data_IF_887740593470
#
_entry.id   IF_887740593470
#
_cell.length_a   1.000
_cell.length_b   1.000
_cell.length_c   1.000
_cell.angle_alpha   90.00
_cell.angle_beta   90.00
_cell.angle_gamma   90.00
#
_symmetry.space_group_name_H-M   'P 1'
#
loop_
_entity.id
_entity.type
_entity.pdbx_description
1 polymer ?
#
# COMPACT_ATOMS: atom_id res chain seq x y z
N UNK A 1 5.55 -18.72 -4.93
CA UNK A 1 4.53 -18.90 -4.54
C UNK A 1 4.81 -19.79 -3.03
N UNK A 2 4.85 -18.77 -1.73
CA UNK A 2 5.34 -19.16 -0.69
C UNK A 2 3.82 -18.47 0.27
N UNK A 3 3.72 -19.42 0.89
CA UNK A 3 2.39 -18.60 2.33
C UNK A 3 3.31 -17.62 3.14
N UNK A 4 2.26 -16.25 2.80
CA UNK A 4 2.91 -15.28 3.54
C UNK A 4 2.47 -15.24 4.60
N UNK A 5 2.74 -14.34 6.01
CA UNK A 5 2.31 -14.74 7.19
C UNK A 5 1.99 -12.89 7.42
N UNK A 6 0.43 -12.79 7.98
CA UNK A 6 0.43 -11.07 8.64
C UNK A 6 0.75 -11.67 9.66
N UNK A 7 1.15 -10.64 10.39
CA UNK A 7 0.93 -9.90 11.75
C UNK A 7 0.29 -9.00 12.29
N UNK A 8 -0.10 -8.71 13.19
CA UNK A 8 -0.37 -7.80 13.98
C UNK A 8 0.51 -7.43 15.51
N UNK A 9 1.31 -6.32 14.94
CA UNK A 9 2.31 -5.53 15.74
C UNK A 9 1.59 -4.84 17.08
N UNK A 10 1.47 -5.63 18.44
CA UNK A 10 1.29 -4.98 20.06
C UNK A 10 2.37 -4.43 20.44
N UNK A 11 2.95 -3.53 20.38
CA UNK A 11 3.70 -2.55 20.78
C UNK A 11 2.92 -2.07 22.23
N UNK A 12 3.11 -2.67 23.42
CA UNK A 12 2.53 -2.07 24.53
C UNK A 12 3.20 -0.98 24.54
N UNK A 13 2.70 0.29 24.58
CA UNK A 13 3.15 1.90 25.27
C UNK A 13 3.43 1.66 26.19
N UNK A 14 4.12 1.20 26.96
CA UNK A 14 4.91 1.50 28.67
C UNK A 14 4.07 2.70 28.72
N UNK A 15 3.45 3.32 29.68
CA UNK A 15 2.60 4.39 30.22
C UNK A 15 3.54 5.77 30.15
N UNK A 16 4.18 5.73 29.36
CA UNK A 16 4.93 7.24 29.25
C UNK A 16 4.05 8.68 28.85
N UNK A 17 3.16 8.42 28.57
CA UNK A 17 1.93 9.36 28.14
C UNK A 17 1.03 9.44 29.32
N UNK A 18 1.38 9.12 29.89
CA UNK A 18 0.01 9.07 31.50
C UNK A 18 1.16 9.75 32.89
N UNK A 19 2.07 10.72 32.52
CA UNK A 19 2.04 11.73 33.58
C UNK A 19 0.89 12.84 33.19
N UNK A 20 0.02 12.63 33.54
CA UNK A 20 -1.62 13.23 33.30
C UNK A 20 -0.89 15.08 33.62
N UNK A 21 -0.52 15.54 32.50
CA UNK A 21 0.00 17.40 32.39
C UNK A 21 -1.48 17.92 31.93
N UNK A 22 -2.38 18.29 32.75
CA UNK A 22 -3.69 18.88 32.42
C UNK A 22 -3.19 19.98 31.59
N UNK A 23 -4.06 20.13 30.95
CA UNK A 23 -4.61 21.11 29.50
C UNK A 23 -4.35 22.23 30.43
N UNK A 24 -3.06 22.74 29.52
CA UNK A 24 -2.74 24.47 29.77
C UNK A 24 -1.38 24.98 29.40
N UNK A 25 -0.33 23.86 30.05
CA UNK A 25 0.44 24.94 28.97
C UNK A 25 1.64 23.57 28.18
N UNK A 26 1.85 24.01 26.99
CA UNK A 26 2.46 23.16 25.51
C UNK A 26 3.61 23.67 26.00
N UNK A 27 4.29 23.08 26.73
CA UNK A 27 5.97 22.90 27.30
C UNK A 27 6.37 22.07 26.23
N UNK A 28 7.64 23.16 25.39
CA UNK A 28 9.05 22.85 24.55
C UNK A 28 9.87 21.76 25.03
N UNK A 29 9.33 21.33 26.07
CA UNK A 29 10.11 20.10 27.03
C UNK A 29 9.24 19.08 26.38
N UNK A 30 8.47 18.93 26.54
CA UNK A 30 7.42 17.82 26.14
C UNK A 30 7.24 17.38 24.48
N UNK A 31 7.54 18.04 23.64
CA UNK A 31 7.40 17.87 22.57
C UNK A 31 8.99 17.35 22.12
N UNK A 32 10.17 17.82 22.50
CA UNK A 32 11.30 17.36 22.48
C UNK A 32 11.29 15.54 22.94
N UNK A 33 10.64 15.38 24.15
CA UNK A 33 10.70 14.45 24.65
C UNK A 33 10.19 13.43 23.85
N UNK A 34 8.79 13.56 23.41
CA UNK A 34 7.85 12.97 22.13
C UNK A 34 8.92 12.38 21.19
N UNK A 35 9.32 13.57 20.71
CA UNK A 35 10.08 13.73 19.76
C UNK A 35 11.34 12.80 19.66
N UNK A 36 11.77 12.75 20.40
CA UNK A 36 13.18 11.90 20.94
C UNK A 36 12.80 10.36 21.29
N UNK A 37 11.43 10.07 22.08
CA UNK A 37 10.88 8.70 21.95
C UNK A 37 10.98 8.65 20.56
N UNK A 38 10.27 8.88 19.82
CA UNK A 38 9.45 8.43 18.65
C UNK A 38 11.19 8.06 17.61
N UNK A 39 12.24 8.90 18.20
CA UNK A 39 13.09 8.28 17.27
C UNK A 39 13.76 7.10 17.99
N UNK A 40 13.58 6.94 19.27
CA UNK A 40 13.94 5.99 19.76
C UNK A 40 13.35 4.29 19.21
N UNK A 41 11.47 4.48 19.67
CA UNK A 41 10.90 3.83 18.52
C UNK A 41 11.44 3.16 17.38
N UNK A 42 11.33 4.34 16.49
CA UNK A 42 11.83 3.85 15.37
C UNK A 42 13.58 3.11 14.99
N UNK A 43 14.17 3.44 15.90
CA UNK A 43 15.48 2.92 16.20
C UNK A 43 15.52 1.18 16.54
N UNK A 44 14.04 1.11 17.62
CA UNK A 44 13.95 -0.19 18.53
C UNK A 44 13.54 -0.52 17.22
N UNK A 45 11.85 -0.50 16.35
CA UNK A 45 11.47 -0.90 15.52
C UNK A 45 12.45 -1.63 14.22
N UNK A 46 13.66 -0.53 13.91
CA UNK A 46 14.76 -1.14 13.11
C UNK A 46 15.72 -1.89 13.32
N UNK A 47 15.63 -2.39 14.60
CA UNK A 47 16.06 -3.79 15.68
C UNK A 47 15.97 -5.05 15.06
N UNK A 48 14.77 -4.39 15.29
CA UNK A 48 13.85 -5.84 14.73
C UNK A 48 13.66 -6.04 14.10
N UNK A 49 13.45 -5.25 13.16
CA UNK A 49 13.53 -5.73 11.46
C UNK A 49 14.54 -6.19 11.17
N UNK A 50 15.97 -5.96 11.48
CA UNK A 50 17.03 -6.88 11.06
C UNK A 50 17.00 -7.61 12.24
N UNK A 51 16.12 -8.02 13.12
CA UNK A 51 16.42 -9.55 13.71
C UNK A 51 15.49 -10.64 13.07
N UNK A 52 14.64 -10.52 12.52
CA UNK A 52 13.89 -10.93 11.76
C UNK A 52 14.49 -11.18 10.39
N UNK A 53 15.05 -10.55 9.96
CA UNK A 53 15.90 -10.86 8.67
C UNK A 53 17.18 -12.03 9.02
N UNK A 54 17.88 -11.66 9.99
CA UNK A 54 18.84 -12.36 10.90
C UNK A 54 18.25 -13.69 11.52
N UNK A 55 16.95 -13.73 11.49
CA UNK A 55 16.39 -15.07 11.94
C UNK A 55 15.57 -15.87 10.20
N UNK A 56 15.89 -15.28 9.37
CA UNK A 56 16.11 -16.02 7.79
C UNK A 56 14.19 -15.32 7.31
N UNK A 57 13.59 -14.46 7.96
CA UNK A 57 12.25 -14.33 7.39
C UNK A 57 12.49 -13.20 6.79
N UNK A 58 12.00 -13.65 5.71
CA UNK A 58 11.49 -12.02 4.60
C UNK A 58 10.49 -11.33 4.79
N UNK A 59 11.01 -10.12 5.16
CA UNK A 59 9.95 -9.17 5.49
C UNK A 59 9.65 -8.22 4.02
N UNK A 60 8.43 -7.98 3.24
CA UNK A 60 7.34 -7.67 2.76
C UNK A 60 7.31 -6.52 2.72
N UNK A 61 6.57 -6.12 4.30
CA UNK A 61 5.97 -5.08 4.47
C UNK A 61 6.10 -4.83 6.04
N UNK A 62 6.42 -3.90 6.61
CA UNK A 62 6.20 -2.93 7.87
C UNK A 62 6.24 -2.16 7.98
N UNK A 63 4.96 -1.97 9.07
CA UNK A 63 4.83 -0.42 9.60
C UNK A 63 4.93 -0.71 11.48
N UNK A 64 4.43 0.13 12.07
CA UNK A 64 4.14 0.28 13.42
C UNK A 64 2.70 -0.78 13.91
N UNK A 65 2.06 -0.94 12.88
CA UNK A 65 0.87 -1.72 13.39
C UNK A 65 0.97 -2.92 12.92
N UNK A 66 1.69 -3.07 11.88
CA UNK A 66 1.52 -4.68 10.97
C UNK A 66 3.00 -4.74 10.34
N UNK A 67 3.05 -6.50 10.31
CA UNK A 67 4.42 -7.26 9.29
C UNK A 67 3.66 -7.77 8.89
N UNK A 68 4.49 -8.36 7.68
CA UNK A 68 3.55 -9.14 6.70
C UNK A 68 5.14 -9.60 6.22
N UNK A 69 5.39 -11.12 6.67
CA UNK A 69 6.92 -12.04 6.36
C UNK A 69 6.20 -13.23 5.29
N UNK A 70 7.22 -13.51 4.37
CA UNK A 70 7.64 -14.60 3.99
C UNK A 70 8.05 -15.74 4.57
N UNK A 71 7.22 -16.26 4.46
CA UNK A 71 7.77 -17.52 5.21
C UNK A 71 8.55 -19.01 4.97
N UNK A 72 8.44 -18.51 3.16
CA UNK A 72 9.24 -19.74 2.44
C UNK A 72 8.31 -20.87 2.88
N UNK A 73 7.18 -21.69 3.77
CA UNK A 73 6.87 -22.69 3.46
C UNK A 73 6.11 -22.83 2.43
N UNK A 74 5.25 -23.97 1.73
CA UNK A 74 4.55 -24.17 0.74
C UNK A 74 3.32 -24.70 1.42
N UNK A 75 3.59 -25.07 2.67
CA UNK A 75 1.94 -25.97 3.53
C UNK A 75 1.90 -24.96 4.62
N UNK A 76 0.60 -24.76 4.98
CA UNK A 76 0.59 -23.94 5.85
C UNK A 76 0.67 -24.30 7.40
N UNK A 77 0.85 -25.98 7.47
CA UNK A 77 1.33 -26.19 9.16
C UNK A 77 2.78 -25.98 8.96
N UNK A 78 3.50 -26.48 8.25
CA UNK A 78 4.73 -25.96 7.98
C UNK A 78 5.21 -24.38 8.40
N UNK A 79 4.44 -23.38 7.74
CA UNK A 79 4.01 -21.97 7.72
C UNK A 79 3.86 -21.85 9.53
N UNK A 80 2.58 -22.25 9.93
CA UNK A 80 2.79 -22.01 11.13
C UNK A 80 3.77 -22.12 12.09
N UNK A 81 4.06 -23.61 12.15
CA UNK A 81 5.67 -24.04 12.92
C UNK A 81 6.43 -23.17 12.84
N UNK A 82 6.72 -22.96 11.75
CA UNK A 82 8.06 -21.75 11.45
C UNK A 82 7.86 -20.04 12.13
N UNK A 83 6.16 -19.77 11.88
CA UNK A 83 6.17 -18.64 12.54
C UNK A 83 6.15 -18.69 14.13
N UNK A 84 5.71 -19.88 15.08
CA UNK A 84 5.93 -20.28 16.09
C UNK A 84 7.03 -20.00 16.67
N UNK A 85 8.24 -20.66 16.20
CA UNK A 85 9.55 -20.60 16.35
C UNK A 85 9.54 -19.65 16.16
N UNK A 86 9.91 -18.71 15.43
CA UNK A 86 10.53 -17.21 15.00
C UNK A 86 9.97 -16.17 16.17
N UNK A 87 8.39 -16.36 16.66
CA UNK A 87 7.71 -15.53 18.02
C UNK A 87 8.70 -15.65 18.97
N UNK A 88 8.65 -17.37 19.08
CA UNK A 88 9.32 -18.02 20.62
C UNK A 88 11.20 -17.10 20.68
N UNK A 89 11.32 -17.12 19.21
CA UNK A 89 12.85 -17.03 19.53
C UNK A 89 12.87 -15.42 19.75
N UNK A 90 12.25 -14.50 18.99
CA UNK A 90 12.08 -13.05 19.44
C UNK A 90 11.88 -13.22 20.50
N UNK A 91 10.92 -13.32 21.49
CA UNK A 91 10.93 -13.20 22.45
C UNK A 91 11.89 -13.56 23.95
N UNK A 92 12.73 -14.25 23.55
CA UNK A 92 14.52 -14.57 24.17
C UNK A 92 14.90 -13.72 24.11
N UNK A 93 14.62 -12.40 23.38
CA UNK A 93 15.67 -11.26 23.39
C UNK A 93 15.14 -9.86 24.20
N UNK A 94 16.30 -9.90 25.17
CA UNK A 94 15.71 -8.81 26.48
C UNK A 94 15.10 -7.52 25.39
N UNK A 95 15.48 -6.95 24.42
CA UNK A 95 15.39 -5.81 23.97
C UNK A 95 13.54 -6.11 23.42
N UNK A 96 13.08 -7.03 22.85
CA UNK A 96 11.72 -7.31 22.86
C UNK A 96 10.53 -8.02 23.39
N UNK A 97 11.08 -8.22 24.44
CA UNK A 97 10.21 -9.04 25.66
C UNK A 97 8.98 -8.37 25.89
N UNK A 98 8.92 -6.70 25.40
CA UNK A 98 7.61 -6.43 25.76
C UNK A 98 6.67 -5.77 24.30
N UNK A 99 7.05 -6.78 23.02
CA UNK A 99 6.48 -6.61 22.02
C UNK A 99 5.87 -8.05 21.93
N UNK A 100 4.61 -7.50 21.29
CA UNK A 100 3.45 -8.75 21.69
C UNK A 100 2.98 -8.76 19.67
N UNK A 101 3.15 -10.29 19.55
CA UNK A 101 2.44 -10.37 18.00
C UNK A 101 1.80 -11.43 17.90
N UNK A 102 0.81 -10.98 17.01
CA UNK A 102 -0.02 -11.90 16.90
C UNK A 102 -0.41 -12.48 15.52
N UNK A 103 -0.32 -13.45 15.38
CA UNK A 103 -0.37 -14.04 13.94
C UNK A 103 -2.39 -13.49 13.29
N UNK A 104 -2.44 -12.75 12.62
CA UNK A 104 -4.25 -12.43 12.13
C UNK A 104 -4.12 -13.21 11.20
N UNK A 105 -3.52 -13.56 9.63
CA UNK A 105 -3.92 -13.63 8.19
C UNK A 105 -2.99 -14.78 7.86
N UNK A 106 -3.07 -15.99 7.29
CA UNK A 106 -1.88 -16.94 6.38
C UNK A 106 -2.37 -16.85 5.23
N UNK A 107 -1.69 -16.35 4.15
CA UNK A 107 -1.54 -15.90 2.77
C UNK A 107 -0.97 -17.28 1.97
N UNK A 108 -2.19 -18.21 0.79
CA UNK A 108 -1.71 -18.74 0.20
C UNK A 108 -0.71 -17.96 -1.09
N UNK A 109 -1.30 -17.13 -1.85
CA UNK A 109 -0.38 -15.99 -2.87
C UNK A 109 -1.11 -14.43 -1.85
N UNK A 110 -0.15 -13.72 -2.37
CA UNK A 110 -0.59 -12.40 -2.19
C UNK A 110 0.23 -11.92 -2.91
N UNK A 111 -0.64 -10.72 -3.92
CA UNK A 111 0.19 -9.13 -4.62
C UNK A 111 -0.35 -8.31 -3.42
N UNK A 112 0.93 -7.38 -3.30
CA UNK A 112 1.10 -6.61 -2.43
C UNK A 112 1.74 -5.09 -3.13
N UNK A 113 1.02 -4.24 -3.40
CA UNK A 113 1.60 -2.94 -3.47
C UNK A 113 1.79 -2.01 -2.33
N UNK A 114 0.65 -1.84 -1.38
CA UNK A 114 0.71 -1.49 -0.23
C UNK A 114 -0.40 -1.41 0.47
N UNK A 115 -0.22 -1.11 1.78
CA UNK A 115 -1.40 -1.24 2.32
C UNK A 115 -2.98 -1.02 2.31
N UNK A 116 -3.42 -0.44 0.63
CA UNK A 116 -4.60 -0.08 0.68
C UNK A 116 -4.91 -0.85 -0.79
N UNK A 117 -3.70 -1.85 -1.49
CA UNK A 117 -3.43 -1.93 -2.97
C UNK A 117 -2.93 -3.41 -2.57
N UNK A 118 -4.11 -4.43 -2.28
CA UNK A 118 -3.48 -5.89 -2.12
C UNK A 118 -4.69 -6.45 -2.55
N UNK A 119 -4.03 -7.70 -3.36
CA UNK A 119 -4.85 -9.02 -3.30
C UNK A 119 -4.21 -10.12 -2.98
N UNK A 120 -5.05 -11.59 -1.93
CA UNK A 120 -4.50 -12.58 -1.79
C UNK A 120 -5.08 -13.16 -1.78
N UNK A 121 -5.23 -14.45 -1.55
CA UNK A 121 -5.48 -16.20 -1.08
C UNK A 121 -5.54 -16.59 -0.12
N UNK A 122 -6.18 -16.18 1.09
CA UNK A 122 -5.58 -16.48 2.17
C UNK A 122 -6.59 -17.73 2.71
N UNK A 123 -5.45 -18.41 3.30
CA UNK A 123 -5.53 -19.67 4.20
C UNK A 123 -6.96 -19.65 5.31
N UNK A 124 -7.80 -20.64 5.50
CA UNK A 124 -8.50 -20.48 6.66
C UNK A 124 -7.76 -21.37 7.61
N UNK A 125 -8.15 -20.05 8.82
CA UNK A 125 -7.45 -20.52 10.05
C UNK A 125 -8.71 -21.50 10.79
N UNK A 126 -8.65 -22.79 10.53
CA UNK A 126 -9.90 -23.60 10.81
C UNK A 126 -10.01 -23.55 12.72
N UNK A 127 -10.81 -23.04 13.45
CA UNK A 127 -10.74 -22.80 14.51
C UNK A 127 -12.48 -22.69 14.65
N UNK A 128 -12.80 -23.68 13.95
CA UNK A 128 -14.65 -24.31 14.56
C UNK A 128 -14.42 -26.19 14.34
N UNK A 129 -14.88 -26.82 15.29
CA UNK A 129 -15.32 -27.91 15.25
C UNK A 129 -16.49 -28.56 14.04
N UNK A 130 -15.94 -29.19 13.17
CA UNK A 130 -16.99 -30.27 12.52
C UNK A 130 -16.17 -30.18 11.66
N UNK A 131 -15.45 -31.83 11.69
CA UNK A 131 -14.80 -32.80 11.16
C UNK A 131 -15.64 -33.60 9.89
N UNK A 132 -16.54 -32.72 8.87
CA UNK A 132 -17.56 -33.45 7.94
C UNK A 132 -17.29 -32.36 7.31
N UNK A 133 -16.62 -31.80 6.16
CA UNK A 133 -16.27 -31.47 4.91
C UNK A 133 -15.56 -31.47 3.84
N UNK A 134 -15.85 -32.46 3.17
CA UNK A 134 -15.21 -32.59 1.78
C UNK A 134 -14.22 -31.66 1.04
N UNK A 135 -12.86 -31.47 1.41
CA UNK A 135 -11.46 -30.68 0.58
C UNK A 135 -12.31 -30.36 -1.15
N UNK A 136 -13.62 -30.03 -0.87
CA UNK A 136 -14.39 -29.07 -2.17
C UNK A 136 -13.74 -27.74 -2.33
N UNK A 137 -13.56 -27.48 -3.58
CA UNK A 137 -12.66 -26.09 -4.55
C UNK A 137 -14.09 -24.91 -3.87
N UNK A 138 -14.68 -25.40 -3.42
CA UNK A 138 -16.03 -24.49 -3.45
C UNK A 138 -15.50 -23.23 -1.71
N UNK A 139 -14.16 -23.67 -1.17
CA UNK A 139 -14.03 -22.69 0.00
C UNK A 139 -13.04 -22.02 -0.04
N UNK A 140 -13.29 -21.02 -1.20
CA UNK A 140 -11.55 -20.13 -1.54
C UNK A 140 -12.10 -18.81 -1.15
N UNK A 141 -11.63 -18.57 -0.56
CA UNK A 141 -11.61 -17.15 0.21
C UNK A 141 -10.52 -15.68 -0.70
N UNK A 142 -10.63 -15.51 -1.75
CA UNK A 142 -9.78 -14.32 -2.53
C UNK A 142 -10.82 -13.23 -1.84
N UNK A 143 -9.45 -12.39 -1.14
CA UNK A 143 -9.45 -11.33 -0.79
C UNK A 143 -9.05 -10.03 -1.57
N UNK A 144 -9.76 -8.83 -2.25
CA UNK A 144 -9.72 -7.94 -2.97
C UNK A 144 -9.47 -6.67 -2.95
N UNK A 145 -8.18 -5.98 -2.32
CA UNK A 145 -8.37 -4.21 -1.46
C UNK A 145 -7.86 -3.86 -2.48
N UNK A 146 -8.25 -3.34 -3.92
CA UNK A 146 -7.32 -1.91 -4.33
C UNK A 146 -8.07 -0.68 -4.99
N UNK A 147 -7.82 0.22 -3.69
CA UNK A 147 -7.99 1.52 -3.98
C UNK A 147 -7.61 1.94 -5.39
N UNK A 148 -6.77 1.62 -5.79
CA UNK A 148 -5.94 2.46 -7.39
C UNK A 148 -7.16 1.46 -8.54
N UNK A 149 -8.20 1.28 -8.09
CA UNK A 149 -9.06 0.51 -8.64
C UNK A 149 -10.28 1.86 -8.65
N UNK A 150 -10.47 2.28 -7.80
CA UNK A 150 -11.83 3.47 -7.61
C UNK A 150 -11.31 4.48 -8.44
N UNK A 151 -10.16 4.64 -8.85
CA UNK A 151 -9.52 5.93 -9.92
C UNK A 151 -9.98 5.26 -11.48
N UNK A 152 -10.67 3.65 -11.83
CA UNK A 152 -10.58 3.71 -13.06
C UNK A 152 -12.53 3.99 -13.13
N UNK A 153 -12.76 4.14 -14.66
CA UNK A 153 -14.34 3.88 -15.25
C UNK A 153 -14.86 2.77 -14.01
N UNK A 154 -16.28 3.43 -13.68
CA UNK A 154 -17.07 1.98 -13.41
C UNK A 154 -17.21 0.83 -14.31
N UNK A 155 -16.93 1.27 -15.37
CA UNK A 155 -17.35 -0.04 -16.58
C UNK A 155 -15.96 -0.95 -16.24
N UNK A 156 -14.99 -0.76 -15.92
CA UNK A 156 -13.98 -1.07 -15.63
C UNK A 156 -13.00 -1.82 -15.04
N UNK A 157 -13.84 -1.70 -13.68
CA UNK A 157 -13.61 -2.02 -12.10
C UNK A 157 -13.92 -3.31 -12.37
N UNK A 158 -14.43 -3.84 -12.54
CA UNK A 158 -15.39 -5.66 -12.40
C UNK A 158 -14.11 -5.92 -13.23
N UNK A 159 -13.33 -5.60 -14.32
CA UNK A 159 -12.76 -6.41 -15.47
C UNK A 159 -11.31 -6.55 -14.31
N UNK A 160 -11.07 -5.25 -14.38
CA UNK A 160 -9.90 -4.89 -13.27
C UNK A 160 -9.22 -6.31 -12.23
N UNK A 161 -10.66 -6.01 -11.73
CA UNK A 161 -10.84 -6.74 -10.08
C UNK A 161 -10.86 -8.37 -10.81
N UNK A 162 -11.27 -8.65 -11.66
CA UNK A 162 -11.43 -10.35 -12.10
C UNK A 162 -10.06 -10.74 -12.96
N UNK A 163 -9.30 -10.31 -13.21
CA UNK A 163 -8.03 -10.75 -13.98
C UNK A 163 -7.30 -10.70 -13.09
N UNK A 164 -7.22 -9.40 -11.85
CA UNK A 164 -6.45 -9.71 -10.46
C UNK A 164 -6.58 -10.72 -9.95
N UNK A 165 -7.64 -11.02 -9.46
CA UNK A 165 -7.76 -12.11 -8.74
C UNK A 165 -8.09 -13.25 -9.54
N UNK A 166 -8.25 -13.41 -10.95
CA UNK A 166 -7.60 -15.03 -12.29
C UNK A 166 -6.19 -15.04 -11.87
N UNK A 167 -5.55 -13.85 -11.99
CA UNK A 167 -3.98 -14.02 -11.49
C UNK A 167 -3.10 -14.60 -10.80
N UNK A 168 -3.85 -14.59 -9.48
CA UNK A 168 -3.56 -15.41 -8.33
C UNK A 168 -4.26 -16.51 -7.93
N UNK A 169 -4.90 -16.62 -8.73
CA UNK A 169 -6.09 -18.14 -8.61
C UNK A 169 -5.14 -19.44 -9.62
N UNK A 170 -5.15 -18.56 -10.78
CA UNK A 170 -4.53 -20.17 -11.81
C UNK A 170 -3.00 -20.60 -10.91
N UNK A 171 -2.19 -19.70 -10.99
CA UNK A 171 -0.97 -20.58 -10.57
C UNK A 171 -1.20 -20.94 -9.48
N UNK A 172 -2.22 -20.50 -8.44
CA UNK A 172 -2.15 -21.06 -7.22
C UNK A 172 -2.90 -22.40 -7.56
N UNK A 173 -4.12 -22.83 -8.16
CA UNK A 173 -4.67 -23.99 -8.44
C UNK A 173 -3.91 -25.07 -9.03
N UNK A 174 -2.79 -24.57 -10.23
CA UNK A 174 -1.96 -25.20 -10.57
C UNK A 174 -0.88 -25.81 -9.39
N UNK A 175 -0.63 -25.10 -8.42
CA UNK A 175 0.19 -25.45 -7.49
C UNK A 175 -0.55 -26.48 -7.09
N UNK A 176 -1.52 -26.42 -6.34
CA UNK A 176 -2.61 -27.01 -5.68
C UNK A 176 -2.07 -28.60 -6.08
N UNK A 177 -3.03 -28.78 -7.60
CA UNK A 177 -2.74 -29.59 -8.34
C UNK A 177 -1.87 -30.60 -8.64
N UNK A 178 -0.72 -30.27 -8.68
CA UNK A 178 0.93 -30.41 -8.68
C UNK A 178 1.32 -31.19 -6.80
N UNK A 179 1.49 -30.31 -6.13
CA UNK A 179 1.12 -30.93 -5.32
C UNK A 179 0.65 -32.26 -4.69
N UNK A 180 -0.55 -32.34 -5.36
CA UNK A 180 -1.84 -33.31 -4.47
C UNK A 180 -0.61 -34.87 -5.78
N UNK A 181 -0.85 -34.19 -7.45
CA UNK A 181 -0.36 -35.45 -7.79
C UNK A 181 0.96 -36.26 -7.62
N UNK A 182 2.06 -35.06 -6.50
CA UNK A 182 3.15 -35.63 -6.02
C UNK A 182 2.64 -36.68 -5.14
N UNK A 183 2.00 -36.04 -4.23
CA UNK A 183 1.26 -37.17 -2.93
C UNK A 183 0.80 -38.42 -3.81
N UNK A 184 0.31 -38.34 -4.10
CA UNK A 184 -0.84 -39.48 -4.73
C UNK A 184 0.50 -40.56 -5.28
N UNK A 185 1.78 -39.98 -6.22
CA UNK A 185 2.70 -40.91 -6.69
C UNK A 185 3.88 -41.70 -5.49
N UNK A 186 3.70 -41.08 -4.39
CA UNK A 186 4.78 -41.46 -3.30
C UNK A 186 4.23 -42.93 -2.74
N UNK A 187 4.89 -43.96 -3.13
CA UNK A 187 4.78 -45.43 -2.78
C UNK A 187 5.16 -45.19 -1.02
N UNK A 188 4.69 -45.88 -0.02
CA UNK A 188 3.98 -45.90 0.94
C UNK A 188 5.40 -46.02 2.17
N UNK A 189 6.70 -46.05 1.71
CA UNK A 189 8.00 -46.77 2.58
C UNK A 189 9.41 -45.77 2.81
N UNK A 190 8.45 -44.37 2.53
CA UNK A 190 9.45 -43.41 3.32
C UNK A 190 8.89 -42.62 4.13
N UNK A 191 9.33 -42.31 5.32
CA UNK A 191 8.74 -41.91 6.53
C UNK A 191 9.22 -40.44 6.49
N UNK A 192 9.66 -39.72 5.39
CA UNK A 192 9.64 -38.17 5.63
C UNK A 192 8.23 -37.15 5.00
N UNK A 193 7.67 -36.54 5.77
CA UNK A 193 6.57 -35.79 4.84
C UNK A 193 7.43 -34.41 4.41
N UNK A 194 8.60 -34.09 4.45
CA UNK A 194 9.11 -33.07 4.22
C UNK A 194 9.29 -32.52 3.06
N UNK A 195 8.81 -31.89 2.00
CA UNK A 195 9.37 -31.49 1.01
C UNK A 195 10.44 -31.17 0.97
N UNK A 196 11.99 -31.73 0.32
CA UNK A 196 13.44 -31.29 0.31
C UNK A 196 12.99 -29.79 0.04
N UNK A 197 14.30 -28.99 -0.22
CA UNK A 197 14.31 -27.95 -0.62
C UNK A 197 14.83 -27.57 -2.04
N UNK A 198 15.29 -28.39 -2.57
CA UNK A 198 15.57 -28.74 -4.13
C UNK A 198 13.92 -29.13 -4.58
N UNK A 199 13.09 -29.88 -3.84
CA UNK A 199 11.91 -30.14 -4.44
C UNK A 199 10.62 -28.98 -4.96
N UNK A 200 10.64 -28.23 -3.30
CA UNK A 200 10.07 -27.42 -3.01
C UNK A 200 10.59 -25.50 -4.68
N UNK A 201 11.70 -25.64 -4.34
CA UNK A 201 12.25 -24.91 -5.97
C UNK A 201 11.96 -25.34 -6.89
N UNK A 202 11.79 -26.51 -7.89
CA UNK A 202 11.62 -27.04 -8.64
C UNK A 202 9.91 -26.88 -9.23
N UNK A 203 9.33 -27.02 -7.73
CA UNK A 203 7.82 -26.47 -7.64
C UNK A 203 7.65 -25.28 -8.26
N UNK A 204 8.22 -24.53 -7.57
CA UNK A 204 8.32 -23.31 -7.81
C UNK A 204 8.66 -22.23 -9.22
N UNK A 205 9.52 -22.98 -9.70
CA UNK A 205 9.86 -23.18 -10.96
C UNK A 205 8.84 -23.51 -11.85
N UNK A 206 8.51 -24.60 -11.88
CA UNK A 206 7.16 -25.03 -12.94
C UNK A 206 6.19 -23.90 -12.60
N UNK A 207 5.45 -23.90 -11.54
CA UNK A 207 4.95 -22.82 -11.52
C UNK A 207 4.89 -21.64 -12.30
N UNK A 208 5.91 -20.86 -11.58
CA UNK A 208 6.43 -19.60 -12.79
C UNK A 208 6.56 -19.72 -14.14
N UNK A 209 7.10 -21.51 -14.53
CA UNK A 209 6.84 -21.64 -16.26
C UNK A 209 5.51 -21.58 -16.89
N UNK A 210 4.87 -22.11 -15.94
CA UNK A 210 3.66 -22.38 -16.03
C UNK A 210 2.73 -20.88 -16.04
N UNK A 211 3.11 -20.29 -15.17
CA UNK A 211 2.14 -18.56 -15.23
C UNK A 211 2.72 -18.02 -16.59
N UNK A 212 3.71 -18.08 -16.53
CA UNK A 212 4.46 -17.50 -18.23
C UNK A 212 3.79 -17.71 -19.41
N UNK A 213 3.37 -19.11 -19.43
CA UNK A 213 2.84 -19.39 -20.34
C UNK A 213 1.22 -19.00 -20.26
N UNK A 214 0.62 -19.14 -19.21
CA UNK A 214 -0.67 -18.29 -19.19
C UNK A 214 -0.97 -16.54 -19.46
N UNK A 215 0.46 -16.18 -19.48
CA UNK A 215 0.78 -14.52 -19.37
C UNK A 215 0.69 -14.40 -21.00
N UNK A 216 1.14 -15.50 -21.73
CA UNK A 216 1.61 -15.32 -23.22
C UNK A 216 0.16 -16.02 -24.00
N UNK A 217 -0.61 -16.26 -23.20
CA UNK A 217 -1.75 -16.81 -24.02
C UNK A 217 -2.94 -16.00 -23.49
N UNK A 218 -3.49 -17.18 -22.50
CA UNK A 218 -4.82 -16.51 -21.76
C UNK A 218 -5.09 -15.09 -21.24
N UNK A 219 -3.81 -14.70 -20.12
CA UNK A 219 -4.16 -13.39 -19.93
C UNK A 219 -3.89 -12.26 -21.28
N UNK A 220 -3.33 -12.55 -21.95
CA UNK A 220 -3.02 -11.73 -23.53
C UNK A 220 -4.00 -11.51 -24.10
N UNK A 221 -4.73 -12.82 -24.50
CA UNK A 221 -6.13 -12.73 -25.64
C UNK A 221 -7.04 -12.08 -24.38
N UNK A 222 -7.24 -12.19 -23.79
CA UNK A 222 -8.71 -11.65 -22.68
C UNK A 222 -8.12 -10.25 -22.75
N UNK A 223 -7.10 -9.85 -21.96
CA UNK A 223 -6.45 -8.10 -22.21
C UNK A 223 -6.93 -7.59 -23.59
N UNK A 224 -6.44 -8.41 -24.59
CA UNK A 224 -6.80 -7.55 -26.03
C UNK A 224 -8.32 -7.68 -26.00
N UNK A 225 -9.27 -8.47 -25.27
CA UNK A 225 -10.54 -7.99 -25.69
C UNK A 225 -10.84 -6.97 -24.98
N UNK A 226 -10.50 -6.98 -23.51
CA UNK A 226 -11.25 -6.66 -23.00
C UNK A 226 -10.59 -4.72 -22.93
N UNK A 227 -9.55 -4.60 -23.46
CA UNK A 227 -9.27 -3.27 -24.31
C UNK A 227 -10.04 -2.99 -25.66
N UNK A 228 -10.45 -3.91 -25.96
CA UNK A 228 -10.54 -3.45 -27.22
C UNK A 228 -12.25 -3.28 -27.24
N UNK A 229 -12.71 -4.05 -26.38
CA UNK A 229 -14.22 -3.53 -25.91
C UNK A 229 -14.59 -2.60 -25.02
N UNK A 230 -13.70 -1.99 -24.39
CA UNK A 230 -12.96 -0.24 -23.69
C UNK A 230 -13.35 0.25 -24.56
N UNK A 231 -12.44 0.29 -25.57
CA UNK A 231 -12.61 1.04 -26.99
C UNK A 231 -13.70 1.36 -27.71
N UNK A 232 -14.25 0.57 -28.07
CA UNK A 232 -15.75 0.97 -28.51
C UNK A 232 -16.76 1.25 -27.70
N UNK A 233 -16.85 0.65 -26.29
CA UNK A 233 -17.69 1.72 -25.71
C UNK A 233 -17.76 3.04 -25.44
N UNK A 234 -16.62 2.95 -24.97
CA UNK A 234 -16.06 4.73 -24.86
C UNK A 234 -16.24 5.63 -26.30
N UNK A 235 -15.94 5.18 -27.34
CA UNK A 235 -16.08 5.78 -28.67
C UNK A 235 -17.68 6.54 -28.63
N UNK A 236 -18.11 5.54 -28.26
CA UNK A 236 -19.96 5.87 -28.87
C UNK A 236 -20.48 7.08 -27.59
N UNK A 237 -19.61 7.55 -26.28
CA UNK A 237 -20.12 8.19 -25.55
C UNK A 237 -19.56 9.56 -25.85
N UNK A 238 -18.72 9.75 -26.81
CA UNK A 238 -17.78 11.19 -26.63
C UNK A 238 -18.44 11.83 -27.83
N UNK A 239 -19.76 11.51 -28.27
CA UNK A 239 -20.24 12.16 -29.81
C UNK A 239 -21.43 12.97 -29.21
N UNK A 240 -22.15 13.06 -27.91
CA UNK A 240 -23.59 13.16 -27.65
C UNK A 240 -24.27 14.50 -26.43
N UNK A 241 -22.82 14.70 -26.33
CA UNK A 241 -23.29 16.43 -25.49
C UNK A 241 -22.34 17.67 -26.44
N UNK A 242 -23.30 18.13 -26.59
CA UNK A 242 -22.83 19.64 -27.37
C UNK A 242 -23.46 20.66 -25.98
N UNK A 243 -21.93 21.02 -25.71
CA UNK A 243 -21.72 22.90 -25.18
C UNK A 243 -23.41 23.12 -24.78
N UNK A 244 -23.24 23.28 -23.45
CA UNK A 244 -24.42 24.03 -22.54
C UNK A 244 -23.16 24.67 -21.45
N UNK A 245 -23.33 25.95 -20.93
CA UNK A 245 -22.71 26.04 -19.50
C UNK A 245 -23.53 26.22 -18.56
N UNK A 246 -23.70 24.81 -17.85
CA UNK A 246 -23.71 24.43 -16.57
C UNK A 246 -22.47 24.31 -15.24
N UNK A 247 -22.75 24.93 -14.20
CA UNK A 247 -22.36 24.90 -12.86
C UNK A 247 -22.89 23.47 -12.77
N UNK A 248 -21.82 22.57 -13.00
CA UNK A 248 -22.42 21.79 -12.36
C UNK A 248 -20.99 21.48 -11.30
N UNK A 249 -20.88 20.46 -10.10
CA UNK A 249 -19.98 20.65 -9.36
C UNK A 249 -18.23 19.61 -10.06
N UNK A 250 -17.68 20.13 -9.86
CA UNK A 250 -16.38 19.04 -10.59
C UNK A 250 -16.30 17.99 -9.84
N UNK A 251 -16.51 16.66 -10.34
CA UNK A 251 -16.37 15.70 -10.02
C UNK A 251 -14.82 15.28 -9.74
N UNK A 252 -13.88 15.18 -8.49
CA UNK A 252 -12.31 14.86 -8.40
C UNK A 252 -12.29 13.78 -9.24
N UNK A 253 -12.82 12.99 -9.87
CA UNK A 253 -12.55 11.64 -10.94
C UNK A 253 -12.91 11.41 -12.01
N UNK A 254 -13.13 12.87 -12.69
CA UNK A 254 -13.41 13.48 -14.31
C UNK A 254 -12.03 12.84 -15.01
N UNK A 255 -12.32 11.51 -15.49
CA UNK A 255 -11.54 10.85 -16.37
C UNK A 255 -11.11 11.78 -17.26
N UNK A 256 -10.13 12.52 -17.15
CA UNK A 256 -9.68 13.20 -18.69
C UNK A 256 -8.76 12.63 -19.46
N UNK A 257 -8.34 11.21 -19.48
CA UNK A 257 -7.67 10.33 -19.91
C UNK A 257 -8.77 9.12 -21.01
N UNK A 258 -7.80 8.78 -21.87
CA UNK A 258 -8.33 7.31 -22.56
C UNK A 258 -8.74 5.80 -21.46
N UNK A 259 -10.14 5.95 -21.33
CA UNK A 259 -10.12 4.80 -20.47
C UNK A 259 -9.48 3.37 -20.18
N UNK A 260 -9.14 3.27 -21.44
CA UNK A 260 -8.47 2.06 -22.03
C UNK A 260 -6.82 1.93 -21.78
N UNK A 261 -6.26 3.30 -21.64
CA UNK A 261 -5.19 4.00 -21.56
C UNK A 261 -4.83 3.39 -19.81
N UNK A 262 -5.59 4.17 -19.34
CA UNK A 262 -5.64 4.33 -17.75
C UNK A 262 -6.28 2.67 -17.34
N UNK A 263 -6.65 1.86 -17.88
CA UNK A 263 -6.96 0.32 -17.16
C UNK A 263 -6.07 -0.71 -17.48
N UNK A 264 -4.88 -0.09 -18.98
CA UNK A 264 -3.97 -1.01 -18.99
C UNK A 264 -2.99 -0.39 -17.75
N UNK A 265 -2.59 1.04 -17.73
CA UNK A 265 -1.56 1.19 -16.78
C UNK A 265 -1.78 0.67 -15.13
N UNK A 266 -2.73 0.87 -15.12
CA UNK A 266 -3.17 0.13 -13.82
C UNK A 266 -2.83 -1.73 -13.47
N UNK A 267 -3.38 -2.50 -14.41
CA UNK A 267 -3.50 -3.77 -14.50
C UNK A 267 -2.56 -4.02 -14.79
N UNK A 268 -1.36 -3.66 -15.86
CA UNK A 268 0.00 -3.81 -15.66
C UNK A 268 0.95 -3.25 -14.63
N UNK A 269 0.60 -2.35 -13.88
CA UNK A 269 1.40 -2.48 -13.08
C UNK A 269 1.19 -3.08 -11.53
N UNK A 270 -0.22 -3.51 -11.84
CA UNK A 270 -0.68 -4.87 -10.52
C UNK A 270 0.29 -6.04 -10.75
N UNK A 271 -0.03 -6.47 -12.40
CA UNK A 271 1.02 -8.39 -12.66
C UNK A 271 1.93 -7.96 -12.23
N UNK A 272 2.60 -6.44 -12.97
CA UNK A 272 4.23 -6.70 -12.46
C UNK A 272 4.77 -6.57 -10.96
N UNK A 273 3.89 -6.97 -9.76
CA UNK A 273 4.28 -7.05 -9.05
C UNK A 273 4.91 -8.36 -8.50
N UNK A 274 4.44 -9.31 -9.08
CA UNK A 274 5.47 -10.74 -9.47
C UNK A 274 6.59 -10.57 -10.62
N UNK A 275 7.79 -10.14 -9.48
CA UNK A 275 9.14 -10.38 -10.52
C UNK A 275 9.58 -11.13 -11.05
N UNK A 276 8.99 -12.90 -11.12
CA UNK A 276 9.27 -13.60 -11.90
C UNK A 276 8.93 -13.57 -13.20
N UNK A 277 7.50 -12.66 -13.65
CA UNK A 277 6.56 -12.63 -14.65
C UNK A 277 6.79 -11.28 -15.25
N UNK A 278 7.64 -10.11 -14.83
CA UNK A 278 7.59 -8.63 -14.72
C UNK A 278 8.19 -8.77 -16.46
N UNK A 279 8.88 -9.44 -16.88
CA UNK A 279 9.49 -9.18 -18.70
C UNK A 279 8.62 -9.87 -19.33
N UNK A 280 7.53 -10.63 -19.25
CA UNK A 280 6.92 -10.95 -19.90
C UNK A 280 4.90 -10.03 -19.88
N UNK A 281 5.15 -9.75 -18.52
CA UNK A 281 3.71 -8.71 -18.46
C UNK A 281 4.44 -7.34 -19.22
N UNK A 282 5.78 -6.71 -19.08
CA UNK A 282 6.44 -5.76 -19.86
C UNK A 282 6.01 -6.16 -21.77
N UNK A 283 6.07 -7.40 -22.03
CA UNK A 283 5.49 -7.53 -23.44
C UNK A 283 4.25 -7.67 -23.63
N UNK A 284 3.53 -7.95 -23.18
CA UNK A 284 1.98 -8.03 -23.21
C UNK A 284 1.76 -6.27 -22.83
N UNK A 285 2.53 -5.81 -22.51
CA UNK A 285 1.90 -4.29 -21.92
C UNK A 285 2.29 -3.68 -23.15
N UNK A 286 3.03 -4.09 -24.11
CA UNK A 286 3.45 -2.98 -25.50
C UNK A 286 2.69 -3.41 -26.30
N UNK A 287 2.05 -4.81 -26.19
CA UNK A 287 1.00 -5.14 -27.54
C UNK A 287 -0.32 -4.14 -27.21
N UNK A 288 -0.54 -4.36 -25.43
CA UNK A 288 -1.48 -3.37 -25.23
C UNK A 288 -1.76 -1.70 -25.67
N UNK A 289 -0.71 -1.39 -25.39
CA UNK A 289 -0.49 0.02 -25.46
C UNK A 289 -0.15 0.62 -27.02
N UNK A 290 -0.22 -0.56 -28.22
CA UNK A 290 -0.07 -0.72 -29.80
C UNK A 290 -1.35 -0.09 -30.16
N UNK A 291 -2.65 -0.63 -29.25
CA UNK A 291 -3.77 -0.76 -29.74
C UNK A 291 -4.34 0.53 -29.15
N UNK A 292 -3.84 1.09 -28.39
CA UNK A 292 -4.68 2.27 -27.58
C UNK A 292 -3.49 3.31 -28.76
N UNK A 293 -2.37 3.08 -29.72
CA UNK A 293 -1.61 3.79 -30.41
C UNK A 293 -0.66 4.97 -29.31
N UNK A 294 -0.41 4.31 -28.39
CA UNK A 294 0.08 4.74 -27.11
C UNK A 294 2.07 4.51 -27.48
N UNK A 295 3.04 5.35 -27.45
CA UNK A 295 4.29 4.26 -27.19
C UNK A 295 4.53 4.36 -26.07
N UNK A 296 5.50 3.00 -25.95
CA UNK A 296 5.94 2.49 -24.15
C UNK A 296 6.89 2.80 -23.48
N UNK A 297 7.39 3.84 -23.78
CA UNK A 297 7.98 5.10 -22.90
C UNK A 297 7.72 6.41 -22.78
N UNK A 298 6.09 6.62 -23.79
CA UNK A 298 5.63 8.00 -23.49
C UNK A 298 5.54 8.41 -21.86
N UNK A 299 5.64 9.45 -21.61
CA UNK A 299 4.84 9.86 -20.20
C UNK A 299 3.50 9.36 -19.93
N UNK A 300 2.59 9.80 -20.94
CA UNK A 300 1.21 9.47 -20.67
C UNK A 300 0.82 7.91 -20.04
N UNK A 301 2.10 7.05 -21.02
CA UNK A 301 1.81 5.67 -20.69
C UNK A 301 2.48 4.78 -19.52
N UNK A 302 3.06 6.19 -18.55
CA UNK A 302 3.81 5.40 -17.42
C UNK A 302 2.71 5.31 -15.98
N UNK A 303 2.82 4.40 -15.37
CA UNK A 303 1.31 4.84 -14.06
C UNK A 303 2.20 5.12 -13.34
N UNK A 304 1.28 5.90 -12.61
CA UNK A 304 1.36 6.58 -11.93
C UNK A 304 0.11 6.44 -11.10
N UNK A 305 0.68 6.18 -9.78
CA UNK A 305 -0.43 6.24 -8.36
C UNK A 305 -1.47 7.69 -8.58
N UNK A 306 -2.59 7.20 -8.66
CA UNK A 306 -3.65 8.19 -8.86
C UNK A 306 -3.96 8.77 -7.50
N UNK A 307 -3.26 8.01 -6.41
CA UNK A 307 -4.21 8.56 -5.33
C UNK A 307 -3.13 9.09 -4.64
N UNK A 308 -3.74 9.89 -4.21
CA UNK A 308 -3.10 11.42 -3.34
C UNK A 308 -2.70 10.46 -1.67
N UNK A 309 -1.61 10.38 -1.09
CA UNK A 309 -1.35 10.35 0.07
C UNK A 309 -1.05 11.16 1.01
N UNK A 310 -2.04 11.10 2.13
CA UNK A 310 -1.74 12.34 3.39
C UNK A 310 -1.50 11.48 4.77
N UNK A 311 -0.92 11.28 4.98
CA UNK A 311 -0.43 10.39 5.92
C UNK A 311 -0.55 11.74 7.64
N UNK A 312 -1.85 11.74 8.54
CA UNK A 312 -1.63 12.08 10.06
C UNK A 312 -0.90 11.09 11.05
N UNK A 313 0.56 11.74 11.21
CA UNK A 313 1.45 10.59 12.16
C UNK A 313 1.09 10.58 13.84
N UNK A 314 1.35 9.26 14.07
CA UNK A 314 1.16 9.19 15.37
C UNK A 314 0.31 9.72 15.90
N UNK A 315 -1.40 9.18 15.66
CA UNK A 315 -2.44 9.83 15.98
C UNK A 315 -2.80 8.84 17.03
N UNK A 316 -2.85 9.35 18.38
CA UNK A 316 -3.00 8.11 19.73
C UNK A 316 -4.84 8.17 20.20
N UNK A 317 -4.96 6.99 20.22
CA UNK A 317 -6.04 6.65 21.33
C UNK A 317 -6.74 7.38 22.41
N UNK A 318 -7.09 8.61 23.22
CA UNK A 318 -7.50 8.63 24.42
C UNK A 318 -8.06 7.91 25.23
N UNK A 319 -8.83 6.45 25.10
CA UNK A 319 -9.15 5.50 25.55
C UNK A 319 -8.07 4.32 25.79
N UNK A 320 -7.92 4.08 24.51
CA UNK A 320 -6.66 2.53 24.70
C UNK A 320 -5.41 3.08 24.52
N UNK A 321 -4.85 3.98 23.99
CA UNK A 321 -3.69 4.88 23.86
C UNK A 321 -2.90 3.65 22.62
N UNK A 322 -3.65 3.27 21.86
CA UNK A 322 -3.25 2.85 20.42
C UNK A 322 -2.71 3.85 19.66
N UNK A 323 -1.88 4.00 18.87
CA UNK A 323 -1.22 5.01 18.00
C UNK A 323 -0.64 4.84 17.09
N UNK A 324 -1.67 5.39 16.05
CA UNK A 324 -1.04 4.80 14.42
C UNK A 324 -1.21 5.77 13.86
N UNK A 325 -0.81 5.87 12.37
CA UNK A 325 -0.75 6.43 11.79
C UNK A 325 -1.65 6.15 10.68
N UNK A 326 -2.85 7.77 10.28
CA UNK A 326 -3.91 8.03 9.59
C UNK A 326 -3.50 8.41 8.07
N UNK A 327 -4.06 7.75 6.66
CA UNK A 327 -4.19 7.65 5.80
C UNK A 327 -5.52 8.56 5.44
N UNK A 328 -5.39 10.09 5.70
CA UNK A 328 -6.92 11.35 5.48
C UNK A 328 -6.74 10.65 3.75
N UNK A 329 -6.53 10.17 3.12
CA UNK A 329 -6.87 9.87 1.86
C UNK A 329 -7.28 8.76 1.43
N UNK A 330 -6.71 7.92 1.79
CA UNK A 330 -6.96 6.58 1.38
C UNK A 330 -7.92 5.38 2.75
N UNK A 331 -7.73 6.05 3.55
CA UNK A 331 -8.27 5.18 5.01
C UNK A 331 -9.89 5.03 4.58
N UNK A 332 -10.91 3.98 4.30
CA UNK A 332 -12.20 4.50 3.90
C UNK A 332 -13.04 4.30 5.71
N UNK A 333 -12.39 3.90 6.57
CA UNK A 333 -12.88 4.04 8.36
C UNK A 333 -12.85 5.92 8.41
N UNK A 334 -11.89 6.48 7.97
CA UNK A 334 -12.17 8.11 8.07
C UNK A 334 -12.50 8.90 6.71
N UNK A 335 -13.54 8.35 5.94
CA UNK A 335 -14.54 9.20 5.06
C UNK A 335 -16.01 9.54 5.86
N UNK A 336 -16.20 8.94 6.94
CA UNK A 336 -17.38 9.21 7.92
C UNK A 336 -16.65 10.62 8.91
N UNK A 337 -17.76 11.65 9.06
CA UNK A 337 -17.17 12.74 9.97
C UNK A 337 -16.96 12.34 11.33
N UNK A 338 -16.61 11.08 11.65
CA UNK A 338 -16.71 10.31 12.87
C UNK A 338 -15.48 9.79 12.83
N UNK A 339 -14.50 9.87 12.99
CA UNK A 339 -13.22 8.87 13.27
C UNK A 339 -12.99 8.30 14.22
N UNK A 340 -13.05 7.38 14.73
CA UNK A 340 -13.05 6.13 15.40
C UNK A 340 -11.50 5.28 15.07
N UNK A 341 -11.27 4.91 16.55
CA UNK A 341 -9.80 4.44 17.14
C UNK A 341 -10.54 2.63 16.31
N UNK A 342 -9.35 1.71 15.51
CA UNK A 342 -9.81 1.16 14.57
C UNK A 342 -9.48 -0.32 15.61
N UNK A 343 -9.07 -0.23 16.90
CA UNK A 343 -9.38 -1.47 17.91
C UNK A 343 -10.54 -1.98 17.55
N UNK A 344 -10.67 -3.22 17.37
CA UNK A 344 -12.39 -3.43 17.56
C UNK A 344 -13.14 -3.07 19.06
N UNK A 345 -12.33 -3.44 20.01
CA UNK A 345 -13.05 -3.54 21.38
C UNK A 345 -12.84 -2.23 21.73
N UNK A 346 -12.38 -0.78 20.99
CA UNK A 346 -12.14 0.16 21.36
C UNK A 346 -13.05 1.15 20.67
N UNK A 347 -13.19 1.50 19.34
CA UNK A 347 -14.04 1.79 18.62
C UNK A 347 -14.19 3.80 19.23
N UNK A 348 -13.74 4.03 20.40
CA UNK A 348 -13.51 5.32 20.51
C UNK A 348 -13.53 6.36 19.76
N UNK A 349 -14.36 7.42 19.75
CA UNK A 349 -14.27 8.78 18.38
C UNK A 349 -12.82 9.37 18.89
N UNK A 350 -12.04 9.95 17.69
CA UNK A 350 -10.97 10.95 18.07
C UNK A 350 -11.58 12.27 18.43
N UNK A 351 -10.59 13.17 18.82
CA UNK A 351 -11.21 14.54 19.16
C UNK A 351 -10.77 15.23 17.82
N UNK A 352 -12.09 15.65 17.06
CA UNK A 352 -12.06 16.42 15.84
C UNK A 352 -10.44 17.81 15.96
N UNK A 353 -11.08 18.17 17.11
CA UNK A 353 -10.55 19.81 17.51
C UNK A 353 -8.91 19.47 17.41
N UNK A 354 -8.39 18.49 17.86
CA UNK A 354 -7.11 17.95 18.00
C UNK A 354 -6.61 17.69 16.85
N UNK A 355 -7.69 16.68 16.12
CA UNK A 355 -7.62 16.42 14.69
C UNK A 355 -6.77 17.69 14.24
N UNK A 356 -8.25 18.41 14.04
CA UNK A 356 -7.55 19.75 12.62
C UNK A 356 -6.49 20.62 13.24
N UNK A 357 -6.49 20.92 14.59
CA UNK A 357 -5.21 21.21 15.19
C UNK A 357 -4.05 20.76 14.60
N UNK A 358 -3.72 19.68 14.94
CA UNK A 358 -2.76 18.34 13.85
C UNK A 358 -2.34 19.18 12.99
N UNK A 359 -3.47 18.65 11.82
CA UNK A 359 -3.40 19.32 10.80
C UNK A 359 -3.06 20.81 10.54
N UNK A 360 -3.49 21.62 11.08
CA UNK A 360 -2.85 22.75 10.69
C UNK A 360 -1.30 23.14 11.69
N UNK A 361 -0.84 22.50 12.41
CA UNK A 361 0.94 22.51 12.42
C UNK A 361 1.55 21.83 11.68
N UNK A 362 1.01 20.94 10.86
CA UNK A 362 1.51 20.14 9.57
C UNK A 362 1.50 21.51 8.55
N UNK A 363 0.45 22.06 8.36
CA UNK A 363 0.30 22.54 7.26
C UNK A 363 1.20 24.07 7.30
N UNK A 364 1.26 24.47 8.63
CA UNK A 364 2.46 25.72 8.70
C UNK A 364 3.37 25.29 9.35
N UNK A 365 3.88 24.36 9.73
CA UNK A 365 5.36 23.60 9.32
C UNK A 365 5.46 23.63 8.13
N UNK A 366 4.55 23.34 7.13
CA UNK A 366 5.21 23.03 5.94
C UNK A 366 5.23 24.36 5.17
N UNK A 367 4.55 25.29 5.14
CA UNK A 367 4.41 26.51 4.45
C UNK A 367 6.04 27.08 5.41
N UNK A 368 6.15 27.02 6.55
CA UNK A 368 7.84 27.72 7.00
C UNK A 368 8.96 27.07 6.41
N UNK A 369 8.51 25.68 6.23
CA UNK A 369 9.98 24.87 5.61
C UNK A 369 9.97 25.24 3.69
N UNK A 370 8.80 25.51 3.34
CA UNK A 370 8.54 25.88 1.82
C UNK A 370 9.45 27.56 1.56
N UNK A 371 9.32 28.36 2.86
CA UNK A 371 9.94 29.64 2.94
C UNK A 371 10.87 29.71 2.70
N UNK A 372 11.47 28.61 3.96
CA UNK A 372 13.21 28.74 4.50
C UNK A 372 14.30 27.53 3.84
N UNK A 373 13.37 26.83 2.85
CA UNK A 373 13.69 26.13 2.14
C UNK A 373 15.36 26.59 1.22
N UNK A 374 15.98 25.67 1.14
CA UNK A 374 17.68 25.65 0.14
C UNK A 374 17.56 26.24 -1.47
N UNK A 375 18.45 26.99 -1.95
CA UNK A 375 18.34 27.13 -3.18
C UNK A 375 19.17 26.39 -3.62
N UNK A 376 18.83 25.42 -5.05
CA UNK A 376 19.86 24.80 -5.78
C UNK A 376 20.24 25.50 -7.19
N UNK A 377 21.66 25.32 -7.40
CA UNK A 377 22.13 26.01 -8.83
C UNK A 377 21.28 25.22 -10.06
N UNK A 378 21.10 25.42 -11.44
CA UNK A 378 20.54 24.67 -12.07
C UNK A 378 21.40 24.24 -12.92
N UNK A 379 22.41 24.25 -13.09
CA UNK A 379 23.83 23.87 -13.10
C UNK A 379 24.66 22.86 -12.65
N UNK A 380 25.28 22.99 -11.93
CA UNK A 380 25.83 22.27 -11.11
C UNK A 380 25.16 21.34 -9.71
N UNK A 381 24.10 21.89 -9.66
CA UNK A 381 22.96 20.82 -8.85
C UNK A 381 23.66 21.32 -7.11
N UNK A 382 24.61 22.31 -6.67
CA UNK A 382 25.27 22.54 -5.76
C UNK A 382 24.29 23.38 -5.33
N UNK A 383 24.18 23.47 -3.50
CA UNK A 383 23.28 24.32 -2.54
C UNK A 383 23.71 25.58 -2.34
N UNK A 384 22.93 26.91 -2.34
CA UNK A 384 23.47 27.71 -2.82
C UNK A 384 23.88 28.24 -0.89
N UNK A 385 25.28 28.30 -0.93
CA UNK A 385 26.00 28.51 0.49
C UNK A 385 25.97 30.01 0.98
N UNK A 386 26.12 30.88 0.22
CA UNK A 386 26.28 32.38 -0.10
C UNK A 386 25.30 32.87 0.23
N UNK A 387 24.62 33.89 1.17
CA UNK A 387 23.14 34.72 1.48
C UNK A 387 23.17 35.09 0.30
N UNK A 388 23.75 36.52 -0.50
CA UNK A 388 23.55 37.49 -1.38
C UNK A 388 23.77 37.73 -2.56
N UNK A 389 24.43 36.33 -2.94
CA UNK A 389 24.90 35.91 -4.30
C UNK A 389 24.06 35.67 -4.97
N UNK A 390 23.64 36.61 -6.20
CA UNK A 390 22.90 35.93 -7.38
C UNK A 390 23.22 34.90 -7.93
N UNK A 391 24.10 34.52 -8.25
CA UNK A 391 25.25 33.57 -9.38
C UNK A 391 25.51 32.04 -8.66
N UNK A 392 25.53 31.37 -8.96
CA UNK A 392 26.54 30.42 -8.46
C UNK A 392 28.26 30.28 -8.93
N UNK A 393 29.01 30.10 -8.31
CA UNK A 393 30.35 29.95 -8.69
C UNK A 393 30.37 29.54 -10.08
N UNK A 394 29.93 28.56 -10.68
CA UNK A 394 29.54 27.95 -12.27
C UNK A 394 28.90 29.59 -13.05
N UNK A 395 28.71 30.50 -12.78
CA UNK A 395 27.39 31.26 -13.37
C UNK A 395 26.45 30.80 -13.92
N UNK A 396 26.29 29.44 -13.32
CA UNK A 396 24.33 29.34 -13.12
C UNK A 396 23.64 30.58 -12.14
N UNK A 397 22.38 30.00 -12.37
CA UNK A 397 20.98 30.44 -11.80
C UNK A 397 20.83 29.71 -10.76
N UNK A 398 20.12 30.23 -10.10
CA UNK A 398 19.51 29.77 -8.45
C UNK A 398 17.90 29.43 -8.88
N UNK A 399 17.35 28.47 -8.16
CA UNK A 399 16.08 27.70 -8.15
C UNK A 399 15.48 27.43 -6.67
N UNK A 400 14.70 27.57 -6.31
CA UNK A 400 13.85 26.79 -5.59
C UNK A 400 14.24 25.72 -5.34
N UNK A 401 14.64 24.35 -4.23
CA UNK A 401 14.28 22.94 -3.78
C UNK A 401 13.52 22.28 -4.47
N UNK A 402 12.45 23.22 -3.94
CA UNK A 402 10.97 22.20 -4.16
C UNK A 402 9.96 23.65 -4.94
N UNK A 403 9.67 23.46 -5.64
CA UNK A 403 9.21 24.51 -7.05
C UNK A 403 7.69 24.70 -6.42
N UNK A 404 7.63 25.91 -7.00
CA UNK A 404 5.92 26.28 -6.36
C UNK A 404 4.92 25.32 -6.88
N UNK A 405 4.53 25.12 -7.90
CA UNK A 405 3.54 24.22 -8.29
C UNK A 405 3.52 22.53 -7.47
N UNK A 406 4.67 22.16 -7.26
CA UNK A 406 4.82 21.05 -6.32
C UNK A 406 4.11 21.51 -5.08
N UNK A 407 4.60 22.21 -4.23
CA UNK A 407 3.97 22.95 -2.87
C UNK A 407 2.52 23.07 -3.00
N UNK A 408 2.10 23.80 -3.93
CA UNK A 408 0.56 24.43 -4.13
C UNK A 408 0.03 22.91 -4.53
N UNK A 409 0.68 22.12 -5.25
CA UNK A 409 -0.09 20.96 -5.63
C UNK A 409 -0.14 19.80 -4.04
N UNK A 410 0.69 19.70 -3.03
CA UNK A 410 0.72 19.24 -1.50
C UNK A 410 -0.28 19.87 -0.71
N UNK A 411 -0.15 21.39 -1.19
CA UNK A 411 -1.11 21.80 -0.17
C UNK A 411 -2.82 21.92 -0.47
N UNK A 412 -3.26 21.60 -1.83
CA UNK A 412 -4.64 21.35 -2.23
C UNK A 412 -4.53 20.00 -1.87
N UNK A 413 -4.18 18.90 -1.54
CA UNK A 413 -4.79 17.68 -0.63
C UNK A 413 -5.04 17.89 0.22
N UNK A 414 -4.45 19.07 1.17
CA UNK A 414 -4.98 19.62 2.62
C UNK A 414 -6.35 20.41 2.22
N UNK A 415 -6.82 20.92 1.33
CA UNK A 415 -7.61 21.96 1.09
C UNK A 415 -8.50 20.69 0.50
N UNK A 416 -8.64 19.40 -0.06
CA UNK A 416 -9.59 18.43 -0.19
C UNK A 416 -10.17 17.55 1.02
N UNK A 417 -9.00 17.27 1.68
CA UNK A 417 -9.40 16.98 3.06
C UNK A 417 -10.21 17.97 3.88
N UNK A 418 -9.94 18.71 4.21
CA UNK A 418 -10.68 20.29 5.11
C UNK A 418 -11.55 19.96 4.35
N UNK A 419 -12.31 20.61 3.80
CA UNK A 419 -13.72 20.61 2.87
C UNK A 419 -14.04 19.33 2.97
N UNK A 420 -13.80 17.82 2.62
CA UNK A 420 -14.27 16.59 3.09
C UNK A 420 -14.91 16.39 4.28
N UNK A 421 -13.97 16.83 5.05
CA UNK A 421 -14.08 16.65 6.79
C UNK A 421 -14.93 17.81 7.67
N UNK A 422 -15.31 19.07 6.68
CA UNK A 422 -15.76 20.47 7.21
C UNK A 422 -14.43 20.54 8.20
N UNK A 423 -13.49 20.83 8.74
CA UNK A 423 -12.55 21.48 8.60
C UNK A 423 -12.45 22.78 8.46
N UNK A 424 -13.18 24.02 9.21
CA UNK A 424 -13.06 25.25 8.86
C UNK A 424 -12.20 26.25 8.69
N UNK A 425 -11.31 25.80 10.01
CA UNK A 425 -10.24 26.33 10.50
C UNK A 425 -8.95 25.81 9.46
N UNK A 426 -8.94 24.72 9.09
CA UNK A 426 -7.90 24.08 8.58
C UNK A 426 -8.12 24.62 6.59
N UNK A 427 -9.39 24.71 6.47
CA UNK A 427 -9.85 24.89 4.93
C UNK A 427 -9.69 26.48 4.75
N UNK A 428 -9.55 27.41 5.33
CA UNK A 428 -9.51 28.70 5.48
C UNK A 428 -7.45 29.18 5.83
N UNK A 429 -7.38 28.52 6.64
CA UNK A 429 -5.62 29.00 6.51
C UNK A 429 -5.20 28.07 5.60
N UNK A 430 -5.73 26.81 4.79
CA UNK A 430 -4.78 26.48 3.24
C UNK A 430 -5.85 27.24 2.02
N UNK A 431 -6.67 28.04 1.99
CA UNK A 431 -7.08 28.93 1.08
C UNK A 431 -6.67 29.93 1.23
N UNK A 432 -6.00 30.82 2.45
CA UNK A 432 -4.94 31.73 2.29
C UNK A 432 -3.69 31.31 1.45
N UNK A 433 -2.94 30.43 1.85
CA UNK A 433 -1.76 30.29 1.21
C UNK A 433 -1.83 29.47 -0.29
N UNK A 434 -3.20 28.79 -0.75
CA UNK A 434 -3.22 29.18 -2.21
C UNK A 434 -3.56 30.66 -3.17
N UNK A 435 -4.28 30.98 -2.23
CA UNK A 435 -4.48 32.63 -2.80
C UNK A 435 -3.49 33.67 -3.24
N UNK A 436 -2.48 33.45 -1.86
CA UNK A 436 -1.43 34.04 -2.02
C UNK A 436 -0.41 33.86 -3.25
N UNK A 437 -0.40 34.83 -4.00
CA UNK A 437 0.42 34.37 -5.51
C UNK A 437 1.48 35.15 -5.63
#
# INVERSE_FOLDING_TARGET
>A
MQCLLEMYLLMRYCNISTVGFAAHDQDFMTQLSIASFIMVMKKVFALFLAEFRKLGANVIFANFSKIIIDTGKVDLPSARAYCDSLLKTLQTRDLFEWIELEPLHYWHSLLFMDQYNYGGIQAKTQNVTSADSSDGDDDIDIVSSWNIAEYLPKATQDHFVLIVSEFLYVPWKYMKEQVACRAAMRDDTSCTPSITIMAAENLEGQVVDYLRGQIGTYFAEKLLTIVSDILLHFKGKGKSESVGPSNSELDPHLHKGNAALEFIKHICAVLALDQNVQHDILRMRKNLLKLVRVKEFAPEAQFQDPCASFILPNVICSYCNDCRDLDLCRDSTLQGHEWRCAVPQCGQPYHREEMENALLQIVRQRERLYHLQDLVCVRCRQVKAAHVSEQCNCGGSFRCKEEAPQFLGKMRVFLNVAVSQKFELLQDCVRWILEVR
#
